data_IF_113322066550
#
_entry.id   IF_113322066550
#
_cell.length_a   1.000
_cell.length_b   1.000
_cell.length_c   1.000
_cell.angle_alpha   90.00
_cell.angle_beta   90.00
_cell.angle_gamma   90.00
#
_symmetry.space_group_name_H-M   'P 1'
#
loop_
_entity.id
_entity.type
_entity.pdbx_description
1 polymer ?
#
# COMPACT_ATOMS: atom_id res chain seq x y z
N UNK A 1 3.44 23.31 14.56
CA UNK A 1 2.57 23.65 13.68
C UNK A 1 3.50 24.06 12.35
N UNK A 2 4.02 25.37 12.51
CA UNK A 2 4.62 25.81 12.00
C UNK A 2 6.12 25.16 11.33
N UNK A 3 6.84 24.98 12.18
CA UNK A 3 8.05 23.98 11.96
C UNK A 3 7.93 22.66 10.92
N UNK A 4 6.77 21.88 11.05
CA UNK A 4 6.10 20.90 10.12
C UNK A 4 5.71 21.45 9.16
N UNK A 5 5.14 22.79 8.64
CA UNK A 5 4.61 23.52 7.35
C UNK A 5 5.97 23.87 6.46
N UNK A 6 6.48 24.57 7.28
CA UNK A 6 7.70 24.96 6.89
C UNK A 6 8.85 23.53 6.16
N UNK A 7 9.07 22.56 6.63
CA UNK A 7 9.10 21.16 6.01
C UNK A 7 8.34 20.86 5.05
N UNK A 8 7.23 21.07 5.19
CA UNK A 8 6.66 20.68 3.90
C UNK A 8 6.54 21.51 2.70
N UNK A 9 6.54 22.74 2.98
CA UNK A 9 7.33 23.72 2.13
C UNK A 9 8.74 24.14 1.59
N UNK A 10 9.41 23.41 2.07
CA UNK A 10 10.57 22.97 1.60
C UNK A 10 10.96 21.99 1.20
N UNK A 11 10.14 20.79 1.03
CA UNK A 11 9.89 19.47 0.59
C UNK A 11 9.32 19.66 -0.70
N UNK A 12 8.26 20.74 -0.87
CA UNK A 12 7.27 20.57 -2.01
C UNK A 12 8.03 21.68 -3.10
N UNK A 13 9.25 22.27 -2.74
CA UNK A 13 9.68 23.30 -3.40
C UNK A 13 11.08 22.46 -4.10
N UNK A 14 11.29 21.15 -3.54
CA UNK A 14 12.42 20.38 -4.66
C UNK A 14 11.58 19.65 -5.36
N UNK A 15 10.31 19.20 -5.61
CA UNK A 15 9.82 18.03 -6.29
C UNK A 15 9.03 18.40 -7.37
N UNK A 16 9.33 19.40 -7.84
CA UNK A 16 8.62 20.14 -9.37
C UNK A 16 8.93 19.17 -10.28
N UNK A 17 8.41 18.18 -11.11
CA UNK A 17 9.31 17.66 -12.26
C UNK A 17 8.58 18.70 -13.40
N UNK A 18 9.82 19.14 -14.38
CA UNK A 18 8.83 19.29 -15.49
C UNK A 18 7.56 18.33 -16.50
N UNK A 19 7.36 19.25 -17.24
CA UNK A 19 6.05 18.58 -18.08
C UNK A 19 6.56 17.57 -18.56
N UNK A 20 7.46 17.58 -19.43
CA UNK A 20 8.56 17.05 -20.18
C UNK A 20 8.66 15.36 -19.40
N UNK A 21 9.18 15.08 -18.07
CA UNK A 21 9.55 14.64 -17.50
C UNK A 21 8.38 13.37 -16.96
N UNK A 22 6.89 14.52 -16.70
CA UNK A 22 5.45 14.15 -16.05
C UNK A 22 4.96 12.85 -17.69
N UNK A 23 5.20 13.32 -18.36
CA UNK A 23 4.72 12.73 -19.80
C UNK A 23 5.64 11.49 -19.89
N UNK A 24 7.19 11.59 -19.67
CA UNK A 24 8.05 10.43 -19.80
C UNK A 24 7.89 9.16 -18.76
N UNK A 25 7.40 9.99 -17.52
CA UNK A 25 6.58 8.71 -16.54
C UNK A 25 5.77 8.22 -17.19
N UNK A 26 4.33 8.89 -17.42
CA UNK A 26 3.05 8.43 -18.20
C UNK A 26 3.55 7.34 -18.59
N UNK A 27 4.52 7.61 -19.74
CA UNK A 27 4.91 6.68 -21.29
C UNK A 27 5.18 5.22 -20.58
N UNK A 28 5.88 5.26 -19.46
CA UNK A 28 6.87 4.38 -19.25
C UNK A 28 5.56 3.36 -18.17
N UNK A 29 5.09 3.89 -17.06
CA UNK A 29 4.02 3.38 -16.89
C UNK A 29 3.07 2.74 -17.40
N UNK A 30 2.76 3.87 -18.49
CA UNK A 30 1.87 2.81 -19.49
C UNK A 30 2.54 1.02 -19.99
N UNK A 31 3.77 1.51 -20.39
CA UNK A 31 4.28 0.11 -20.91
C UNK A 31 4.57 -0.81 -19.72
N UNK A 32 4.41 -0.38 -18.12
CA UNK A 32 4.71 -1.68 -17.38
C UNK A 32 3.62 -1.76 -17.32
N UNK A 33 2.33 -1.10 -17.02
CA UNK A 33 1.07 -2.02 -16.91
C UNK A 33 0.63 -2.80 -17.91
N UNK A 34 0.67 -3.12 -19.24
CA UNK A 34 1.10 -3.95 -20.22
C UNK A 34 1.87 -4.93 -20.01
N UNK A 35 3.26 -4.78 -19.47
CA UNK A 35 3.76 -5.76 -19.47
C UNK A 35 3.72 -6.71 -18.09
N UNK A 36 3.49 -6.21 -16.94
CA UNK A 36 2.86 -6.96 -15.81
C UNK A 36 1.77 -7.32 -15.86
N UNK A 37 0.85 -6.97 -16.77
CA UNK A 37 -0.79 -7.78 -17.05
C UNK A 37 -0.30 -8.91 -17.72
N UNK A 38 0.55 -9.15 -18.49
CA UNK A 38 0.95 -10.22 -19.45
C UNK A 38 1.46 -11.15 -18.22
N UNK A 39 2.27 -10.66 -17.68
CA UNK A 39 3.19 -11.65 -17.09
C UNK A 39 2.15 -12.26 -15.67
N UNK A 40 1.03 -11.79 -15.55
CA UNK A 40 0.52 -11.95 -14.40
C UNK A 40 -0.51 -12.84 -15.29
N UNK A 41 -1.05 -13.39 -15.80
CA UNK A 41 -1.60 -13.94 -17.15
C UNK A 41 -0.52 -15.32 -17.29
N UNK A 42 0.68 -15.03 -17.31
CA UNK A 42 1.57 -16.64 -17.79
C UNK A 42 1.40 -17.12 -16.01
N UNK A 43 1.55 -16.51 -15.46
CA UNK A 43 1.79 -16.68 -13.79
C UNK A 43 0.99 -17.66 -13.37
N UNK A 44 -0.81 -17.01 -13.37
CA UNK A 44 -1.63 -17.90 -13.25
C UNK A 44 -1.74 -19.04 -13.90
N UNK A 45 -1.23 -19.12 -15.54
CA UNK A 45 -1.02 -20.35 -16.30
C UNK A 45 -0.52 -21.34 -15.59
N UNK A 46 1.16 -21.02 -15.15
CA UNK A 46 1.96 -21.71 -14.56
C UNK A 46 1.87 -22.09 -12.93
N UNK A 47 1.63 -21.34 -12.54
CA UNK A 47 1.13 -21.47 -10.61
C UNK A 47 -0.01 -21.95 -10.27
N UNK A 48 -1.38 -21.04 -11.37
CA UNK A 48 -2.63 -21.46 -10.69
C UNK A 48 -3.20 -23.20 -10.70
N UNK A 49 -2.44 -24.02 -11.44
CA UNK A 49 -2.26 -25.46 -11.36
C UNK A 49 -1.71 -26.35 -10.11
N UNK A 50 -1.33 -25.54 -9.17
CA UNK A 50 -0.25 -25.86 -8.16
C UNK A 50 -0.82 -25.07 -6.96
N UNK A 51 -1.27 -23.90 -6.88
CA UNK A 51 -1.66 -22.73 -6.09
C UNK A 51 -3.23 -23.15 -5.61
N UNK A 52 -3.96 -22.93 -6.75
CA UNK A 52 -5.56 -22.64 -6.71
C UNK A 52 -5.25 -21.12 -6.75
N UNK A 53 -6.46 -20.81 -6.59
CA UNK A 53 -6.79 -19.26 -6.41
C UNK A 53 -5.30 -18.23 -5.35
N UNK A 54 -4.46 -19.23 -4.56
CA UNK A 54 -3.52 -18.60 -3.88
C UNK A 54 -2.41 -17.97 -4.81
N UNK A 55 -2.52 -18.00 -5.83
CA UNK A 55 -1.45 -17.96 -6.99
C UNK A 55 -1.22 -16.12 -7.18
N UNK A 56 -2.42 -15.78 -6.66
CA UNK A 56 -2.41 -14.66 -7.06
C UNK A 56 -1.50 -13.19 -6.03
N UNK A 57 -2.03 -14.08 -4.70
CA UNK A 57 -1.25 -13.44 -3.24
C UNK A 57 0.37 -13.53 -3.46
N UNK A 58 0.80 -14.86 -4.04
CA UNK A 58 2.10 -15.51 -4.06
C UNK A 58 2.84 -14.15 -5.46
N UNK A 59 2.00 -14.12 -6.48
CA UNK A 59 2.10 -12.74 -7.60
C UNK A 59 2.66 -11.38 -6.66
N UNK A 60 1.64 -10.84 -6.32
CA UNK A 60 1.52 -9.74 -5.81
C UNK A 60 2.93 -9.87 -4.74
N UNK A 61 2.87 -10.69 -3.66
CA UNK A 61 4.33 -11.02 -2.66
C UNK A 61 5.37 -10.94 -3.41
N UNK A 62 5.56 -11.47 -4.52
CA UNK A 62 6.90 -11.69 -5.51
C UNK A 62 6.95 -10.31 -6.09
N UNK A 63 6.12 -9.46 -7.02
CA UNK A 63 6.27 -7.61 -7.19
C UNK A 63 6.48 -7.13 -6.01
N UNK A 64 6.15 -7.48 -4.91
CA UNK A 64 6.69 -6.35 -4.00
C UNK A 64 7.77 -6.58 -3.31
N UNK A 65 8.80 -7.74 -3.69
CA UNK A 65 9.94 -8.07 -3.64
C UNK A 65 11.04 -6.94 -4.35
N UNK A 66 10.60 -6.52 -5.56
CA UNK A 66 11.23 -6.40 -6.40
C UNK A 66 11.73 -4.78 -5.57
N UNK A 67 13.57 -4.01 -6.31
CA UNK A 67 13.95 -3.21 -5.68
C UNK A 67 13.14 -1.76 -6.31
N UNK A 68 14.16 -0.98 -5.83
CA UNK A 68 13.51 0.66 -5.81
C UNK A 68 13.84 0.84 -7.48
N UNK A 69 15.45 0.52 -7.46
CA UNK A 69 16.06 0.49 -8.96
C UNK A 69 15.95 -0.02 -10.22
N UNK A 70 15.11 -1.27 -9.98
CA UNK A 70 14.32 -1.97 -10.83
C UNK A 70 12.92 -1.81 -11.29
N UNK A 71 12.55 -2.18 -12.48
CA UNK A 71 11.30 -2.05 -13.06
C UNK A 71 10.35 -3.25 -12.10
N UNK A 72 9.20 -2.63 -11.43
CA UNK A 72 8.47 -3.86 -10.83
C UNK A 72 8.45 -5.21 -11.50
N UNK A 73 9.30 -5.73 -11.52
CA UNK A 73 9.69 -6.99 -11.40
C UNK A 73 10.71 -7.28 -10.84
N UNK A 74 10.73 -8.25 -10.21
CA UNK A 74 12.24 -8.64 -9.64
C UNK A 74 12.59 -9.89 -10.60
N UNK A 75 13.33 -9.58 -11.61
CA UNK A 75 13.93 -9.66 -13.15
C UNK A 75 15.85 -10.23 -12.68
N UNK A 76 16.17 -9.50 -11.29
CA UNK A 76 17.33 -9.46 -10.94
C UNK A 76 18.02 -10.92 -9.95
N UNK A 77 18.96 -10.46 -9.49
CA UNK A 77 19.52 -11.92 -8.33
C UNK A 77 18.91 -11.62 -7.30
N UNK A 78 18.33 -12.95 -7.00
CA UNK A 78 17.65 -13.02 -5.78
C UNK A 78 16.19 -12.71 -5.81
N UNK A 79 15.47 -12.56 -7.55
CA UNK A 79 14.60 -12.67 -7.60
C UNK A 79 13.56 -14.08 -7.32
N UNK A 80 14.60 -15.15 -8.21
CA UNK A 80 14.10 -16.37 -7.88
C UNK A 80 13.78 -16.79 -6.35
N UNK A 81 14.89 -16.88 -5.78
CA UNK A 81 14.95 -17.04 -4.42
C UNK A 81 13.45 -16.70 -3.44
N UNK A 82 13.19 -15.30 -3.77
CA UNK A 82 12.09 -14.83 -3.29
C UNK A 82 10.72 -15.10 -3.68
N UNK A 83 10.77 -15.61 -5.36
CA UNK A 83 9.78 -16.24 -5.44
C UNK A 83 9.40 -17.75 -4.80
N UNK A 84 11.04 -18.12 -4.95
CA UNK A 84 10.53 -19.82 -4.42
C UNK A 84 9.91 -20.16 -3.10
N UNK A 85 10.64 -18.98 -1.86
CA UNK A 85 10.06 -18.62 -0.68
C UNK A 85 8.50 -18.72 -0.31
N UNK A 86 8.15 -17.59 -1.50
CA UNK A 86 6.81 -17.36 -1.09
C UNK A 86 5.77 -18.20 -1.84
N UNK A 87 6.06 -19.04 -3.00
CA UNK A 87 5.36 -19.98 -3.46
C UNK A 87 5.68 -21.95 -2.45
N UNK A 88 6.45 -21.64 -1.19
CA UNK A 88 6.74 -22.52 -0.73
C UNK A 88 6.02 -22.52 0.78
N UNK A 89 5.78 -21.06 0.87
CA UNK A 89 5.13 -20.67 2.44
C UNK A 89 3.34 -20.70 1.80
N UNK A 90 3.23 -20.71 0.23
CA UNK A 90 1.90 -20.99 0.07
C UNK A 90 1.37 -22.00 -0.10
N UNK A 91 2.30 -22.82 -0.26
CA UNK A 91 2.09 -24.55 -0.63
C UNK A 91 2.39 -25.09 1.06
N UNK A 92 2.38 -24.69 2.06
CA UNK A 92 2.21 -25.11 3.32
C UNK A 92 1.34 -24.74 3.83
N UNK A 93 0.83 -23.88 3.57
CA UNK A 93 -0.46 -23.44 4.31
C UNK A 93 -1.96 -24.29 3.32
N UNK A 94 -1.28 -24.90 2.20
CA UNK A 94 -2.43 -25.37 1.07
C UNK A 94 -2.92 -26.80 1.71
N UNK A 95 -1.94 -27.50 2.14
CA UNK A 95 -1.64 -29.45 2.08
C UNK A 95 -2.13 -29.63 0.97
N UNK A 96 -1.52 -28.64 0.17
CA UNK A 96 -1.70 -29.57 -1.67
C UNK A 96 -0.17 -30.22 -1.98
N UNK A 97 -0.17 -31.39 -2.66
CA UNK A 97 0.75 -32.62 -2.73
C UNK A 97 2.07 -31.36 -4.11
N UNK A 98 1.67 -30.20 -3.98
CA UNK A 98 2.73 -29.60 -5.06
C UNK A 98 4.52 -30.14 -4.51
N UNK A 99 5.23 -30.67 -5.55
CA UNK A 99 6.41 -31.40 -5.03
C UNK A 99 7.21 -30.14 -5.29
N UNK A 100 8.58 -30.00 -4.40
CA UNK A 100 9.48 -29.27 -4.37
C UNK A 100 9.72 -28.93 -5.85
N UNK A 101 10.37 -30.21 -6.45
CA UNK A 101 10.41 -30.05 -8.13
C UNK A 101 9.57 -29.09 -8.94
N UNK A 102 7.93 -29.27 -8.40
CA UNK A 102 6.89 -28.52 -9.43
C UNK A 102 7.17 -26.96 -9.34
N UNK A 103 7.50 -26.43 -7.62
CA UNK A 103 8.08 -25.56 -7.22
C UNK A 103 9.33 -24.69 -7.79
N UNK A 104 10.36 -25.57 -8.44
CA UNK A 104 11.58 -25.16 -9.35
C UNK A 104 11.40 -25.14 -10.27
N UNK A 105 10.19 -25.69 -10.88
CA UNK A 105 10.04 -25.66 -12.69
C UNK A 105 8.79 -24.43 -12.70
N UNK A 106 8.49 -23.95 -11.81
CA UNK A 106 7.65 -22.86 -11.77
C UNK A 106 8.05 -21.42 -11.48
N UNK A 107 9.27 -21.33 -10.94
CA UNK A 107 10.50 -20.31 -10.59
C UNK A 107 11.07 -20.38 -11.72
N UNK A 108 11.91 -21.31 -12.34
CA UNK A 108 12.67 -21.08 -13.74
C UNK A 108 11.22 -20.48 -14.59
N UNK A 109 10.47 -21.03 -15.26
CA UNK A 109 9.86 -20.42 -16.02
C UNK A 109 9.24 -18.91 -15.62
N UNK A 110 9.03 -18.52 -14.42
CA UNK A 110 8.71 -17.45 -14.24
C UNK A 110 9.76 -16.27 -14.24
N UNK A 111 11.10 -16.56 -13.93
CA UNK A 111 11.79 -16.36 -14.01
C UNK A 111 12.65 -15.54 -15.49
N UNK A 112 12.39 -16.56 -16.49
CA UNK A 112 12.89 -16.29 -17.68
C UNK A 112 11.29 -15.28 -18.33
N UNK A 113 10.25 -15.50 -18.05
CA UNK A 113 8.95 -14.18 -18.15
C UNK A 113 9.29 -13.10 -17.51
N UNK A 114 10.33 -12.89 -16.43
CA UNK A 114 10.30 -11.98 -15.92
C UNK A 114 11.29 -11.00 -16.67
N UNK A 115 12.44 -11.37 -16.91
CA UNK A 115 13.55 -11.23 -17.97
C UNK A 115 12.96 -10.77 -19.31
N UNK A 116 12.17 -11.69 -19.74
CA UNK A 116 11.45 -11.09 -20.96
C UNK A 116 10.76 -9.89 -20.76
N UNK A 117 9.46 -9.73 -19.63
CA UNK A 117 9.01 -8.93 -19.17
C UNK A 117 9.81 -7.35 -19.45
N UNK A 118 10.21 -7.76 -18.25
CA UNK A 118 12.10 -6.65 -18.38
C UNK A 118 12.63 -5.62 -19.43
N UNK A 119 12.78 -6.98 -20.37
CA UNK A 119 13.37 -6.61 -21.37
C UNK A 119 12.24 -5.67 -22.76
N UNK A 120 10.95 -5.98 -22.64
CA UNK A 120 9.97 -6.06 -23.39
C UNK A 120 9.87 -3.94 -23.34
N UNK A 121 9.53 -4.37 -21.56
CA UNK A 121 9.40 -2.90 -20.98
C UNK A 121 10.40 -1.65 -21.54
N UNK A 122 11.54 -2.19 -21.59
CA UNK A 122 12.52 -0.73 -22.23
C UNK A 122 12.26 -0.60 -23.55
N UNK A 123 11.61 -1.87 -24.35
CA UNK A 123 11.75 -1.72 -25.81
C UNK A 123 10.53 -0.89 -26.03
N UNK A 124 9.17 -1.07 -25.38
CA UNK A 124 7.80 -0.72 -26.06
C UNK A 124 8.52 0.91 -25.48
N UNK A 125 8.87 1.23 -25.03
CA UNK A 125 9.13 2.80 -24.73
C UNK A 125 9.31 3.52 -25.97
N UNK A 126 8.53 4.74 -26.32
CA UNK A 126 8.53 4.86 -27.83
C UNK A 126 8.65 7.10 -27.43
N UNK A 127 9.26 7.18 -26.33
CA UNK A 127 9.49 9.00 -26.12
C UNK A 127 8.10 8.98 -25.24
N UNK A 128 7.95 10.23 -24.66
CA UNK A 128 7.34 11.29 -23.49
C UNK A 128 5.81 10.89 -24.43
N UNK A 129 4.80 10.92 -23.49
CA UNK A 129 3.39 10.67 -23.72
C UNK A 129 2.81 12.10 -24.15
N UNK A 130 2.00 12.17 -25.31
CA UNK A 130 1.69 13.22 -26.22
C UNK A 130 0.98 14.07 -25.25
N UNK A 131 -0.31 13.14 -24.47
CA UNK A 131 -1.54 14.08 -23.79
C UNK A 131 -1.83 12.42 -23.19
N UNK A 132 -2.64 12.84 -21.57
CA UNK A 132 -3.65 11.80 -21.28
C UNK A 132 -5.14 11.98 -21.54
N UNK A 133 -6.06 11.62 -22.26
CA UNK A 133 -7.55 11.74 -22.49
C UNK A 133 -8.08 11.10 -21.16
N UNK A 134 -8.75 11.97 -20.99
CA UNK A 134 -9.96 12.26 -19.60
C UNK A 134 -11.47 12.14 -20.52
N UNK A 135 -12.02 10.69 -19.93
CA UNK A 135 -13.26 10.53 -20.39
C UNK A 135 -14.17 9.98 -18.82
N UNK A 136 -15.18 10.94 -18.99
CA UNK A 136 -16.34 10.91 -17.55
C UNK A 136 -17.57 9.92 -17.95
N UNK A 137 -17.89 8.75 -17.24
CA UNK A 137 -18.78 8.18 -17.76
C UNK A 137 -20.00 7.79 -17.05
N UNK A 138 -21.38 7.85 -17.36
CA UNK A 138 -22.74 8.28 -17.00
C UNK A 138 -22.80 7.40 -15.57
N UNK A 139 -21.75 6.21 -15.55
CA UNK A 139 -21.65 5.52 -14.40
C UNK A 139 -20.87 6.14 -13.17
N UNK A 140 -20.29 7.24 -13.06
CA UNK A 140 -19.57 8.43 -12.14
C UNK A 140 -18.01 7.94 -12.30
N UNK A 141 -17.59 6.85 -13.42
CA UNK A 141 -16.58 6.54 -13.43
C UNK A 141 -15.49 7.30 -14.75
N UNK A 142 -14.45 7.25 -14.41
CA UNK A 142 -13.13 8.52 -14.81
C UNK A 142 -12.41 7.55 -15.68
N UNK A 143 -12.17 7.66 -17.06
CA UNK A 143 -11.33 6.55 -17.07
C UNK A 143 -10.03 7.38 -17.72
N UNK A 144 -8.77 7.57 -17.44
CA UNK A 144 -7.85 8.31 -17.99
C UNK A 144 -6.78 7.28 -18.97
N UNK A 145 -6.49 8.09 -20.21
CA UNK A 145 -6.00 6.96 -21.10
C UNK A 145 -4.52 7.58 -21.80
N UNK A 146 -3.82 6.85 -22.14
CA UNK A 146 -2.50 6.94 -22.67
C UNK A 146 -1.66 5.64 -24.08
N UNK A 147 -2.32 6.08 -25.30
CA UNK A 147 -2.12 4.90 -25.96
C UNK A 147 -3.46 4.42 -25.77
N UNK A 148 -2.56 2.85 -26.09
CA UNK A 148 -3.65 1.77 -25.96
C UNK A 148 -3.75 1.38 -24.47
N UNK A 149 -3.16 2.63 -23.88
CA UNK A 149 -2.99 1.74 -21.90
C UNK A 149 -4.46 2.67 -21.53
N UNK A 150 -5.13 1.93 -20.40
CA UNK A 150 -6.99 2.88 -20.04
C UNK A 150 -6.44 2.14 -18.56
N UNK A 151 -6.67 3.47 -17.40
CA UNK A 151 -7.04 3.27 -16.40
C UNK A 151 -8.03 3.77 -15.66
N UNK A 152 -8.83 3.46 -14.97
CA UNK A 152 -10.32 3.83 -14.48
C UNK A 152 -10.48 4.44 -12.31
N UNK A 153 -11.18 4.87 -12.21
CA UNK A 153 -11.08 5.64 -11.13
C UNK A 153 -12.56 5.29 -10.93
N UNK A 154 -12.99 5.52 -9.60
CA UNK A 154 -14.38 6.11 -9.58
C UNK A 154 -14.25 7.71 -9.43
N UNK A 155 -15.58 8.20 -9.18
CA UNK A 155 -15.46 10.17 -9.55
C UNK A 155 -14.59 10.66 -8.00
N UNK A 156 -15.20 10.17 -6.70
CA UNK A 156 -14.77 10.43 -5.58
C UNK A 156 -13.03 10.40 -5.57
N UNK A 157 -12.41 9.14 -5.97
CA UNK A 157 -11.43 9.18 -6.08
C UNK A 157 -10.79 10.30 -7.09
N UNK A 158 -10.89 10.02 -8.16
CA UNK A 158 -10.43 10.83 -8.75
C UNK A 158 -10.44 12.32 -8.07
N UNK A 159 -11.57 12.97 -7.20
CA UNK A 159 -11.82 14.52 -6.93
C UNK A 159 -10.96 14.59 -5.89
N UNK A 160 -10.49 13.25 -5.10
CA UNK A 160 -9.53 13.30 -3.99
C UNK A 160 -8.05 13.32 -4.28
N UNK A 161 -7.93 12.90 -5.28
CA UNK A 161 -6.73 12.96 -5.98
C UNK A 161 -6.36 14.07 -6.32
N UNK A 162 -7.57 14.88 -7.07
CA UNK A 162 -7.28 16.28 -7.81
C UNK A 162 -7.09 17.35 -6.08
N UNK A 163 -7.55 16.67 -5.29
CA UNK A 163 -7.53 17.59 -3.89
C UNK A 163 -6.17 17.14 -3.34
N UNK A 164 -5.46 16.27 -3.60
CA UNK A 164 -4.12 16.22 -2.95
C UNK A 164 -3.35 16.61 -3.76
N UNK A 165 -3.07 16.74 -4.56
CA UNK A 165 -2.45 17.14 -5.75
C UNK A 165 -2.60 19.29 -5.36
N UNK A 166 -3.57 19.73 -5.32
CA UNK A 166 -3.35 20.91 -5.41
C UNK A 166 -3.43 20.89 -3.71
N UNK A 167 -3.35 20.57 -2.88
CA UNK A 167 -3.12 20.92 -1.48
C UNK A 167 -1.45 20.40 -1.66
N UNK A 168 -0.52 19.57 -2.12
CA UNK A 168 0.46 19.17 -1.83
C UNK A 168 1.79 20.15 -2.78
N UNK A 169 0.99 20.73 -3.86
CA UNK A 169 1.98 21.94 -4.74
C UNK A 169 1.76 23.09 -4.21
N UNK A 170 2.33 23.91 -4.03
CA UNK A 170 2.23 25.69 -3.61
C UNK A 170 2.42 26.39 -5.38
N UNK A 171 2.41 25.40 -6.31
CA UNK A 171 2.45 26.14 -7.49
C UNK A 171 1.33 25.99 -8.52
N UNK A 172 0.77 26.89 -8.72
CA UNK A 172 -0.49 26.32 -9.60
C UNK A 172 -1.28 25.47 -10.24
N UNK A 173 -2.14 25.03 -10.05
CA UNK A 173 -3.17 23.73 -10.55
C UNK A 173 -2.87 23.62 -12.16
N UNK A 174 -2.46 22.77 -12.57
CA UNK A 174 -2.05 22.76 -14.07
C UNK A 174 -2.70 21.18 -14.57
N UNK A 175 -3.90 21.10 -14.95
CA UNK A 175 -4.99 19.51 -15.32
C UNK A 175 -3.98 18.98 -15.93
N UNK A 176 -3.79 19.69 -17.21
CA UNK A 176 -2.17 18.27 -18.13
C UNK A 176 -1.20 17.85 -16.96
N UNK A 177 -0.60 18.34 -16.45
CA UNK A 177 0.31 17.87 -15.20
C UNK A 177 -0.36 17.01 -14.33
N UNK A 178 -1.32 17.46 -13.57
CA UNK A 178 -2.16 16.41 -13.07
C UNK A 178 -2.59 15.40 -13.62
N UNK A 179 -3.05 15.25 -14.97
CA UNK A 179 -3.39 13.89 -15.48
C UNK A 179 -2.18 13.38 -15.75
N UNK A 180 -1.38 13.41 -16.32
CA UNK A 180 0.09 12.46 -16.40
C UNK A 180 0.55 11.95 -15.14
N UNK A 181 0.21 12.92 -13.75
CA UNK A 181 1.14 12.20 -12.97
C UNK A 181 -0.12 11.43 -12.28
N UNK A 182 -1.64 11.57 -12.16
CA UNK A 182 -2.58 10.45 -11.74
C UNK A 182 -2.56 9.52 -12.79
N UNK A 183 -2.61 9.57 -13.82
CA UNK A 183 -2.48 8.22 -14.79
C UNK A 183 -1.45 7.72 -14.06
N UNK A 184 -0.03 8.04 -14.40
CA UNK A 184 0.88 7.39 -14.30
C UNK A 184 1.03 6.73 -12.54
N UNK A 185 0.69 7.08 -11.67
CA UNK A 185 0.07 7.19 -10.32
C UNK A 185 -0.72 5.72 -10.17
N UNK A 186 -1.95 5.83 -11.49
CA UNK A 186 -2.77 4.57 -11.08
C UNK A 186 -2.03 3.55 -11.75
N UNK A 187 -1.19 3.52 -12.84
CA UNK A 187 -0.81 2.82 -13.54
C UNK A 187 0.21 1.87 -12.76
N UNK A 188 0.80 2.60 -11.92
CA UNK A 188 2.04 1.81 -10.81
C UNK A 188 1.57 0.93 -9.92
N UNK A 189 0.32 1.44 -9.24
CA UNK A 189 -0.59 0.92 -8.24
C UNK A 189 -1.62 -0.64 -8.82
N UNK A 190 -1.89 -0.35 -10.26
CA UNK A 190 -2.52 -1.23 -11.01
C UNK A 190 -1.70 -2.01 -11.33
N UNK A 191 0.05 -2.19 -11.73
CA UNK A 191 0.76 -2.82 -12.08
C UNK A 191 1.04 -3.87 -10.85
N UNK A 192 1.67 -3.46 -9.77
CA UNK A 192 1.63 -3.87 -8.56
C UNK A 192 0.31 -4.54 -8.08
N UNK A 193 -0.51 -4.53 -8.43
CA UNK A 193 -2.07 -5.98 -7.77
C UNK A 193 -1.70 -6.18 -9.41
N UNK A 194 -0.92 -6.50 -10.38
CA UNK A 194 -1.07 -7.60 -11.37
C UNK A 194 -1.72 -6.98 -12.84
N UNK A 195 -1.79 -5.83 -12.70
CA UNK A 195 -2.71 -5.17 -13.94
C UNK A 195 -4.12 -5.87 -14.52
N UNK A 196 -4.24 -6.77 -12.97
CA UNK A 196 -5.58 -7.32 -13.26
C UNK A 196 -6.59 -7.49 -11.62
N UNK A 197 -7.03 -6.26 -11.53
CA UNK A 197 -7.99 -6.04 -10.15
C UNK A 197 -8.72 -7.03 -9.64
N UNK A 198 -9.27 -8.06 -10.39
CA UNK A 198 -10.15 -9.24 -10.83
C UNK A 198 -9.31 -10.17 -9.38
N UNK A 199 -8.47 -9.97 -9.06
CA UNK A 199 -7.33 -10.80 -8.22
C UNK A 199 -6.88 -10.15 -7.19
N UNK A 200 -7.12 -9.07 -7.28
CA UNK A 200 -6.55 -8.24 -6.22
C UNK A 200 -6.50 -8.69 -4.96
N UNK A 201 -5.52 -8.92 -4.01
CA UNK A 201 -5.44 -9.27 -2.63
C UNK A 201 -5.78 -8.15 -1.82
N UNK A 202 -4.83 -8.36 -0.63
CA UNK A 202 -5.44 -7.29 0.79
C UNK A 202 -4.16 -6.26 0.75
N UNK A 203 -3.33 -6.18 -0.65
CA UNK A 203 -2.21 -5.75 -0.47
C UNK A 203 -1.99 -3.82 -0.20
N UNK A 204 -3.44 -3.37 -0.48
CA UNK A 204 -3.79 -1.57 -0.39
C UNK A 204 -5.11 -1.90 0.43
N UNK A 205 -5.22 -2.82 1.10
CA UNK A 205 -6.39 -2.52 2.13
C UNK A 205 -6.30 -1.67 3.09
N UNK A 206 -7.45 -0.85 3.33
CA UNK A 206 -7.56 0.14 4.77
C UNK A 206 -8.81 0.04 5.61
N UNK A 207 -7.95 0.64 6.87
CA UNK A 207 -9.44 0.83 7.60
C UNK A 207 -10.71 1.36 6.92
N UNK A 208 -11.60 1.76 7.31
CA UNK A 208 -12.87 2.36 7.27
C UNK A 208 -12.58 3.66 8.23
N UNK A 209 -13.78 4.77 7.72
CA UNK A 209 -13.44 6.14 8.03
C UNK A 209 -13.55 6.29 9.77
N UNK A 210 -15.02 5.18 10.33
CA UNK A 210 -14.72 5.70 11.37
C UNK A 210 -14.06 4.89 12.45
N UNK A 211 -13.30 4.26 11.91
CA UNK A 211 -12.21 3.85 12.62
C UNK A 211 -11.01 4.98 12.82
N UNK A 212 -10.71 5.33 11.81
CA UNK A 212 -9.81 6.98 11.14
C UNK A 212 -10.53 7.54 12.55
N UNK A 213 -11.68 8.08 12.68
CA UNK A 213 -12.05 9.49 13.16
C UNK A 213 -11.72 8.84 14.45
N UNK A 214 -12.00 7.34 15.13
CA UNK A 214 -11.68 7.61 16.76
C UNK A 214 -10.26 7.24 17.08
N UNK A 215 -9.47 6.82 16.05
CA UNK A 215 -7.57 7.07 16.25
C UNK A 215 -7.36 8.55 16.18
N UNK A 216 -7.75 9.50 15.42
CA UNK A 216 -7.51 10.70 15.44
C UNK A 216 -8.37 11.41 17.03
N UNK A 217 -9.22 11.36 17.37
CA UNK A 217 -9.88 11.91 18.14
C UNK A 217 -9.51 11.29 19.76
N UNK A 218 -9.35 10.17 19.73
CA UNK A 218 -8.79 9.49 20.66
C UNK A 218 -7.46 9.50 21.27
N UNK A 219 -6.80 9.18 20.08
CA UNK A 219 -5.65 8.82 20.27
C UNK A 219 -4.07 9.61 19.28
N UNK A 220 -4.93 11.13 18.93
CA UNK A 220 -4.43 11.82 18.16
C UNK A 220 -3.70 11.69 16.71
N UNK A 221 -4.19 10.18 15.93
CA UNK A 221 -3.68 9.81 14.93
C UNK A 221 -3.62 10.78 14.23
N UNK A 222 -2.52 11.52 13.62
CA UNK A 222 -3.10 12.11 12.17
C UNK A 222 -1.78 11.85 10.99
N UNK A 223 -1.22 10.63 10.99
CA UNK A 223 -0.42 10.37 9.91
C UNK A 223 -0.58 8.83 9.52
N UNK A 224 -0.46 8.10 8.56
CA UNK A 224 -0.43 7.06 8.19
C UNK A 224 1.09 6.23 7.35
N UNK A 225 1.42 5.35 8.09
CA UNK A 225 2.74 5.15 7.40
C UNK A 225 3.14 4.13 6.41
N UNK A 226 1.75 3.54 6.20
CA UNK A 226 1.94 2.43 4.94
C UNK A 226 -0.05 3.01 4.72
N UNK A 227 0.59 3.71 3.58
CA UNK A 227 -0.66 4.56 2.66
C UNK A 227 -0.59 4.56 1.08
N UNK A 228 -1.07 5.20 0.20
CA UNK A 228 -1.01 5.62 -0.56
C UNK A 228 -1.99 6.95 -1.52
N UNK A 229 -1.68 7.57 -2.10
CA UNK A 229 -2.69 8.23 -2.43
C UNK A 229 -4.37 8.24 -2.67
N UNK A 230 -4.30 6.46 -3.23
CA UNK A 230 -5.43 5.91 -3.55
C UNK A 230 -6.39 5.61 -2.30
N UNK A 231 -5.74 5.36 -1.17
CA UNK A 231 -6.46 5.01 0.38
C UNK A 231 -6.17 5.58 1.39
N UNK A 232 -5.27 6.47 1.22
CA UNK A 232 -4.56 7.34 2.06
C UNK A 232 -6.21 7.99 2.90
N UNK A 233 -6.17 7.90 4.60
CA UNK A 233 -7.46 8.90 5.03
C UNK A 233 -7.06 10.29 4.98
N UNK A 234 -5.86 10.68 5.66
CA UNK A 234 -5.37 12.17 5.67
C UNK A 234 -4.75 12.90 4.79
N UNK A 235 -4.15 13.80 4.88
CA UNK A 235 -3.08 14.17 4.03
C UNK A 235 -1.61 14.14 4.30
N UNK A 236 -1.58 13.23 5.98
CA UNK A 236 -0.03 13.78 5.97
C UNK A 236 -0.15 11.68 5.88
N UNK A 237 1.36 11.27 4.91
CA UNK A 237 1.56 9.72 4.75
C UNK A 237 2.11 9.45 4.28
N UNK A 238 2.90 8.21 4.50
CA UNK A 238 3.96 7.53 3.76
C UNK A 238 3.72 6.43 2.73
N UNK A 239 4.00 6.19 2.08
CA UNK A 239 3.48 5.39 0.83
C UNK A 239 5.36 4.73 0.29
N UNK A 240 4.86 3.44 -0.79
CA UNK A 240 5.63 2.84 -1.19
C UNK A 240 6.70 3.50 -2.44
N UNK A 241 5.75 4.00 -3.04
CA UNK A 241 6.35 4.41 -4.87
C UNK A 241 6.31 6.29 -4.74
N UNK A 242 7.35 6.61 -3.74
CA UNK A 242 7.44 7.44 -3.97
C UNK A 242 7.63 8.75 -5.08
N UNK A 243 8.35 8.26 -5.92
CA UNK A 243 8.41 8.74 -7.55
C UNK A 243 7.30 8.73 -8.10
N UNK A 244 6.25 8.51 -7.80
CA UNK A 244 4.86 8.55 -8.44
C UNK A 244 3.80 9.40 -7.39
N UNK A 245 3.92 8.87 -6.13
CA UNK A 245 3.07 9.17 -4.93
C UNK A 245 3.85 11.24 -4.48
N UNK A 246 4.27 11.12 -4.54
CA UNK A 246 5.40 12.75 -4.29
C UNK A 246 4.11 13.93 -4.54
N UNK A 247 3.77 14.25 -6.32
CA UNK A 247 2.89 15.20 -6.34
C UNK A 247 1.58 15.04 -5.73
N UNK A 248 1.16 13.65 -4.85
CA UNK A 248 -0.12 13.77 -4.09
C UNK A 248 0.05 13.86 -2.61
N UNK A 249 1.47 14.55 -2.27
CA UNK A 249 1.65 14.88 -0.64
C UNK A 249 2.33 13.53 -0.04
N UNK A 250 2.53 12.41 -0.97
CA UNK A 250 3.63 11.36 -0.06
C UNK A 250 5.04 12.05 0.44
N UNK A 251 4.74 11.41 2.14
CA UNK A 251 6.29 12.15 2.44
C UNK A 251 7.50 11.05 2.54
N UNK A 252 7.12 9.84 1.76
CA UNK A 252 8.44 8.85 0.92
C UNK A 252 8.10 7.82 1.63
N UNK A 253 9.31 6.54 2.00
CA UNK A 253 9.08 5.55 2.34
C UNK A 253 8.42 5.24 4.01
N UNK A 254 8.26 4.63 4.37
CA UNK A 254 8.15 4.62 5.95
C UNK A 254 9.37 4.63 6.87
N UNK A 255 10.14 4.06 6.41
CA UNK A 255 11.91 3.81 6.76
C UNK A 255 12.38 5.62 6.88
N UNK A 256 11.78 6.80 6.25
CA UNK A 256 12.29 7.81 6.41
C UNK A 256 11.33 8.48 7.76
N UNK A 257 10.33 8.25 7.90
CA UNK A 257 9.62 8.41 9.07
C UNK A 257 10.84 8.46 10.47
N UNK A 258 11.13 9.68 11.23
CA UNK A 258 12.01 9.71 12.40
C UNK A 258 11.12 10.74 13.20
N UNK A 259 10.33 10.78 13.76
CA UNK A 259 9.30 11.14 14.54
C UNK A 259 10.02 11.41 15.69
N UNK A 260 10.16 12.77 15.82
CA UNK A 260 10.43 13.53 17.61
C UNK A 260 9.63 13.28 18.69
N UNK A 261 8.30 13.16 17.72
CA UNK A 261 7.32 12.73 18.62
C UNK A 261 5.56 12.91 18.03
N UNK A 262 4.22 12.22 18.41
CA UNK A 262 3.33 12.40 17.68
C UNK A 262 2.30 11.27 17.71
N UNK A 263 1.71 11.12 17.23
CA UNK A 263 0.92 9.58 17.25
C UNK A 263 0.81 9.35 15.36
N UNK A 264 0.57 7.69 15.22
CA UNK A 264 0.73 7.45 13.55
C UNK A 264 -0.22 6.18 13.49
N UNK A 265 -0.77 5.54 12.91
CA UNK A 265 -1.05 4.92 12.29
C UNK A 265 -0.15 3.34 11.50
N UNK A 266 -0.11 2.72 11.85
CA UNK A 266 0.71 1.68 10.94
C UNK A 266 -0.05 0.17 10.66
N UNK A 267 -0.41 0.29 9.20
CA UNK A 267 -1.16 -1.15 8.68
C UNK A 267 -0.71 -1.27 7.58
N UNK A 268 0.87 -2.30 7.71
CA UNK A 268 1.40 -2.59 6.83
C UNK A 268 1.01 -3.66 6.19
N UNK A 269 1.36 -3.82 5.07
CA UNK A 269 1.40 -5.26 3.70
C UNK A 269 1.40 -6.44 4.67
N UNK A 270 0.63 -7.59 5.12
CA UNK A 270 0.30 -8.34 5.57
C UNK A 270 1.61 -9.66 5.10
N UNK A 271 3.37 -9.18 5.20
CA UNK A 271 3.78 -9.89 5.18
C UNK A 271 4.71 -10.23 6.02
N UNK A 272 5.26 -11.10 7.10
CA UNK A 272 5.82 -11.41 7.88
C UNK A 272 7.37 -10.36 8.22
N UNK A 273 8.25 -10.33 7.12
CA UNK A 273 9.57 -9.77 6.50
C UNK A 273 8.89 -8.16 6.69
N UNK A 274 8.01 -7.47 6.26
CA UNK A 274 7.72 -6.43 6.00
C UNK A 274 7.45 -6.06 7.46
N UNK A 275 6.56 -7.07 8.10
CA UNK A 275 6.16 -6.09 9.59
C UNK A 275 7.23 -6.44 10.63
N UNK A 276 8.63 -7.40 10.18
CA UNK A 276 9.39 -7.41 11.30
C UNK A 276 10.34 -6.22 10.79
N UNK A 277 10.57 -5.53 9.92
CA UNK A 277 11.51 -4.44 9.70
C UNK A 277 10.60 -2.92 10.43
N UNK A 278 9.26 -3.43 10.35
CA UNK A 278 8.58 -2.24 10.92
C UNK A 278 8.77 -1.96 12.20
N UNK A 279 8.41 -3.31 12.44
CA UNK A 279 8.60 -3.02 14.33
C UNK A 279 10.10 -2.37 14.98
N UNK A 280 11.04 -2.57 14.03
CA UNK A 280 12.58 -2.82 14.46
C UNK A 280 12.61 -1.08 14.17
N UNK A 281 12.30 -0.13 13.12
CA UNK A 281 12.21 0.70 12.70
C UNK A 281 11.48 1.49 13.65
N UNK A 282 10.22 1.09 14.35
CA UNK A 282 9.26 1.91 15.36
C UNK A 282 10.05 1.75 16.57
N UNK A 283 10.48 0.91 16.59
CA UNK A 283 11.55 0.74 17.98
C UNK A 283 12.89 1.96 17.95
N UNK A 284 13.52 1.91 16.85
CA UNK A 284 14.49 3.22 16.90
C UNK A 284 13.89 4.04 17.33
N UNK A 285 12.88 4.53 16.53
CA UNK A 285 11.99 5.94 16.85
C UNK A 285 11.29 6.14 17.93
N UNK A 286 10.79 4.90 19.14
CA UNK A 286 10.49 5.24 20.44
C UNK A 286 11.67 5.66 21.03
N UNK A 287 12.57 5.09 20.54
CA UNK A 287 13.51 5.23 21.64
C UNK A 287 14.75 6.32 21.55
N UNK A 288 14.12 7.06 20.74
CA UNK A 288 15.14 8.06 20.06
C UNK A 288 14.08 9.21 20.09
N UNK A 289 12.55 9.46 20.49
CA UNK A 289 11.90 10.27 20.91
C UNK A 289 11.94 11.34 21.66
N UNK A 290 11.78 12.08 21.25
CA UNK A 290 12.33 13.54 22.58
C UNK A 290 11.15 13.88 22.96
N UNK A 291 9.82 13.56 22.56
CA UNK A 291 8.49 13.72 23.15
C UNK A 291 7.37 12.67 22.71
N UNK A 292 6.28 12.54 23.52
CA UNK A 292 4.93 11.89 23.43
C UNK A 292 4.93 11.30 21.85
N UNK A 293 5.55 9.61 21.81
CA UNK A 293 5.63 9.18 20.76
C UNK A 293 4.34 7.76 20.82
N UNK A 294 3.23 7.79 19.58
CA UNK A 294 2.54 6.66 19.19
C UNK A 294 2.56 5.88 18.47
N UNK A 295 2.72 4.87 18.08
CA UNK A 295 2.25 4.04 16.64
C UNK A 295 0.88 3.00 16.80
N UNK A 296 -0.25 3.36 16.28
CA UNK A 296 -1.29 2.38 16.60
C UNK A 296 -0.69 1.27 15.50
N UNK A 297 -0.42 -0.22 15.62
CA UNK A 297 -0.32 -0.99 14.57
C UNK A 297 -0.92 -1.84 14.50
N UNK A 298 -1.91 -1.99 13.54
CA UNK A 298 -2.79 -2.96 13.06
C UNK A 298 -2.09 -3.83 12.01
N UNK A 299 -2.41 -5.57 12.42
CA UNK A 299 -1.77 -6.44 11.44
C UNK A 299 -2.94 -7.84 11.64
N UNK A 300 -2.80 -8.73 11.27
CA UNK A 300 -3.32 -9.91 11.51
C UNK A 300 -2.90 -10.46 13.12
N UNK A 301 -4.09 -11.06 13.60
CA UNK A 301 -3.64 -11.55 14.61
C UNK A 301 -2.71 -12.85 14.39
N UNK A 302 -1.72 -12.45 14.72
CA UNK A 302 -0.63 -13.68 14.86
C UNK A 302 0.24 -14.01 15.54
N UNK A 303 -0.38 -14.71 17.35
CA UNK A 303 0.70 -14.51 18.08
C UNK A 303 1.55 -15.94 17.70
N UNK A 304 1.69 -16.79 16.91
CA UNK A 304 2.65 -17.58 16.74
C UNK A 304 4.16 -17.32 16.04
N UNK A 305 3.63 -15.61 15.59
CA UNK A 305 4.81 -15.35 14.30
C UNK A 305 5.90 -14.31 15.34
N UNK A 306 7.37 -15.07 15.20
CA UNK A 306 7.95 -13.86 15.87
C UNK A 306 7.95 -12.27 15.58
N UNK A 307 7.44 -11.72 14.37
CA UNK A 307 7.43 -10.23 14.37
C UNK A 307 6.32 -9.94 14.97
N UNK A 308 5.09 -10.16 15.60
CA UNK A 308 3.72 -10.14 16.16
C UNK A 308 4.44 -10.21 17.79
N UNK A 309 5.15 -11.46 18.42
CA UNK A 309 5.50 -11.74 19.55
C UNK A 309 6.49 -10.94 20.10
N UNK A 310 7.87 -10.52 19.13
CA UNK A 310 8.85 -8.94 19.37
C UNK A 310 7.60 -7.90 19.60
N UNK A 311 6.51 -7.65 18.91
CA UNK A 311 5.71 -6.18 19.41
C UNK A 311 4.96 -6.11 20.37
N UNK A 312 4.61 -7.19 20.80
CA UNK A 312 3.69 -7.58 22.23
C UNK A 312 4.37 -7.41 23.15
N UNK A 313 5.88 -8.32 23.37
CA UNK A 313 6.29 -8.41 24.46
C UNK A 313 7.29 -6.76 24.94
N UNK A 314 7.18 -6.42 23.94
CA UNK A 314 8.26 -5.11 23.61
C UNK A 314 7.93 -4.28 25.24
N UNK A 315 8.84 -2.99 25.77
CA UNK A 315 8.52 -2.35 26.46
C UNK A 315 7.36 -1.55 26.43
N UNK A 316 7.71 -0.86 24.54
CA UNK A 316 6.72 -0.20 24.37
C UNK A 316 5.59 -0.31 24.21
N UNK A 317 5.03 -1.76 24.54
CA UNK A 317 3.78 -2.05 24.36
C UNK A 317 2.70 -1.84 25.45
N UNK A 318 2.36 -0.39 25.49
CA UNK A 318 1.39 -0.43 26.38
C UNK A 318 -0.43 -1.09 26.41
N UNK A 319 -0.74 -1.30 25.79
CA UNK A 319 -1.95 -2.28 24.69
C UNK A 319 -2.21 -3.15 23.94
N UNK A 320 -2.37 -4.19 23.41
CA UNK A 320 -2.72 -5.00 22.57
C UNK A 320 -4.04 -5.41 22.69
N UNK A 321 -5.21 -5.59 21.66
CA UNK A 321 -6.58 -5.62 21.00
C UNK A 321 -6.21 -6.65 20.31
N UNK A 322 -7.47 -7.33 20.27
CA UNK A 322 -8.15 -8.15 19.50
C UNK A 322 -9.62 -8.01 18.82
N UNK A 323 -9.56 -7.67 17.45
CA UNK A 323 -11.10 -7.51 17.31
C UNK A 323 -11.32 -9.15 16.19
N UNK A 324 -11.87 -9.28 16.86
CA UNK A 324 -12.61 -10.91 16.14
C UNK A 324 -13.03 -10.51 14.67
N UNK A 325 -12.73 -11.57 13.78
CA UNK A 325 -12.61 -11.88 11.95
C UNK A 325 -14.50 -11.39 12.02
N UNK A 326 -14.96 -12.18 12.87
CA UNK A 326 -16.86 -11.70 12.83
C UNK A 326 -17.19 -10.24 12.91
N UNK A 327 -16.69 -9.52 13.70
CA UNK A 327 -16.74 -7.97 14.06
C UNK A 327 -16.19 -6.84 13.26
N UNK A 328 -15.63 -7.26 12.14
CA UNK A 328 -14.95 -6.11 10.99
C UNK A 328 -14.60 -6.71 10.01
N UNK A 329 -14.23 -5.57 9.20
CA UNK A 329 -13.49 -5.87 7.85
C UNK A 329 -12.75 -4.39 7.55
N UNK A 330 -12.45 -4.31 5.99
CA UNK A 330 -11.32 -3.09 5.56
C UNK A 330 -12.38 -2.92 4.49
N UNK A 331 -11.68 -1.53 3.91
CA UNK A 331 -11.41 -1.23 2.62
C UNK A 331 -10.82 -1.89 1.61
N UNK A 332 -11.31 -2.54 0.72
CA UNK A 332 -10.41 -3.51 -0.21
C UNK A 332 -9.75 -2.51 -1.33
N UNK A 333 -8.27 -3.16 -1.54
CA UNK A 333 -7.30 -2.68 -2.09
C UNK A 333 -7.95 -2.01 -3.34
N UNK A 334 -8.51 -2.52 -3.94
CA UNK A 334 -9.33 -1.53 -5.55
C UNK A 334 -10.17 -1.15 -5.25
N UNK A 335 -10.25 0.02 -4.37
CA UNK A 335 -11.22 0.83 -3.76
C UNK A 335 -11.84 1.54 -4.70
N UNK A 336 -10.76 2.26 -5.06
CA UNK A 336 -10.91 2.77 -6.47
C UNK A 336 -11.53 2.72 -7.59
N UNK A 337 -11.42 1.92 -7.70
CA UNK A 337 -12.75 1.20 -8.78
C UNK A 337 -13.90 0.39 -8.46
N UNK A 338 -14.69 0.64 -7.37
CA UNK A 338 -15.43 -0.05 -6.97
C UNK A 338 -16.27 0.46 -6.10
N UNK A 339 -17.76 0.47 -6.13
CA UNK A 339 -18.31 0.78 -5.83
C UNK A 339 -18.68 0.76 -4.24
N UNK A 340 -18.78 -0.36 -3.80
CA UNK A 340 -19.21 -1.15 -2.78
C UNK A 340 -17.64 -1.72 -2.49
N UNK A 341 -17.37 -0.96 -1.40
CA UNK A 341 -15.35 -0.73 -0.88
C UNK A 341 -15.15 -1.77 0.02
N UNK A 342 -16.22 -1.92 1.00
CA UNK A 342 -16.42 -2.73 2.41
C UNK A 342 -16.20 -4.33 1.90
N UNK A 343 -15.06 -5.02 2.57
CA UNK A 343 -15.23 -6.72 2.54
C UNK A 343 -14.63 -6.97 3.88
N UNK A 344 -15.50 -8.00 4.79
CA UNK A 344 -15.27 -8.34 5.58
C UNK A 344 -14.00 -8.70 5.58
N UNK A 345 -13.31 -8.84 7.61
CA UNK A 345 -12.02 -10.01 7.48
C UNK A 345 -12.21 -11.07 6.81
N UNK A 346 -11.06 -11.57 7.08
CA UNK A 346 -10.65 -13.01 6.92
C UNK A 346 -10.19 -14.03 7.93
N UNK A 347 -9.87 -13.08 9.00
CA UNK A 347 -9.17 -13.74 10.34
C UNK A 347 -8.97 -12.29 11.47
N UNK A 348 -8.90 -12.56 12.59
CA UNK A 348 -8.35 -11.88 13.07
C UNK A 348 -8.00 -11.03 13.62
N UNK A 349 -8.11 -9.84 13.67
CA UNK A 349 -6.79 -8.35 13.22
C UNK A 349 -6.43 -8.01 15.17
N UNK A 350 -5.12 -7.65 14.80
CA UNK A 350 -4.57 -7.30 16.06
C UNK A 350 -4.39 -5.59 15.91
N UNK A 351 -4.56 -4.63 17.09
CA UNK A 351 -4.71 -3.58 17.53
C UNK A 351 -3.22 -3.42 18.47
N UNK A 352 -1.99 -2.99 17.99
CA UNK A 352 -1.01 -3.19 19.02
C UNK A 352 -1.06 -1.35 19.21
N UNK A 353 -0.47 -1.00 20.66
CA UNK A 353 -0.40 0.48 21.10
C UNK A 353 1.09 0.08 21.63
N UNK A 354 1.84 1.00 20.80
CA UNK A 354 3.60 0.80 20.87
C UNK A 354 3.42 2.41 21.19
N UNK A 355 4.28 2.79 22.65
CA UNK A 355 3.91 4.18 23.33
C UNK A 355 5.65 4.27 24.17
N UNK A 356 6.14 5.47 23.81
CA UNK A 356 7.12 5.70 24.70
C UNK A 356 6.75 6.06 26.67
N UNK A 357 7.22 6.22 27.30
CA UNK A 357 6.31 6.72 28.60
C UNK A 357 5.91 8.12 28.35
N UNK A 358 6.44 9.02 27.82
CA UNK A 358 5.86 10.39 27.77
C UNK A 358 4.40 10.35 27.10
N UNK A 359 4.23 8.69 26.32
CA UNK A 359 2.88 9.36 25.20
C UNK A 359 2.06 8.92 26.41
N UNK A 360 2.60 7.02 27.29
CA UNK A 360 1.99 6.41 28.21
C UNK A 360 1.04 7.59 29.15
N UNK A 361 1.89 8.51 30.04
CA UNK A 361 1.71 9.46 30.75
C UNK A 361 0.60 10.43 30.26
N UNK A 362 0.85 10.95 28.53
CA UNK A 362 0.21 12.27 28.11
C UNK A 362 -1.08 11.96 27.64
N UNK A 363 -1.10 10.52 26.90
CA UNK A 363 -2.65 9.72 26.17
C UNK A 363 -2.24 8.51 26.68
N UNK A 364 -2.78 8.06 28.07
CA UNK A 364 -3.05 6.79 28.00
C UNK A 364 -4.16 5.82 27.67
N UNK A 365 -3.98 4.50 26.83
CA UNK A 365 -5.00 3.94 26.42
C UNK A 365 -6.16 3.01 27.06
N UNK A 366 -6.91 3.52 27.57
CA UNK A 366 -7.81 3.12 28.49
C UNK A 366 -8.93 2.33 27.90
N UNK A 367 -9.84 1.98 29.02
CA UNK A 367 -10.54 0.81 28.55
C UNK A 367 -11.83 1.27 27.52
N UNK A 368 -12.18 2.73 27.95
CA UNK A 368 -13.09 3.87 27.45
C UNK A 368 -12.71 4.02 25.95
N UNK A 369 -11.78 4.47 25.35
CA UNK A 369 -11.25 4.16 24.56
C UNK A 369 -10.88 3.59 23.71
N UNK A 370 -10.47 1.84 23.84
CA UNK A 370 -11.13 1.02 23.25
C UNK A 370 -12.25 0.74 23.30
N UNK A 371 -13.50 1.16 24.18
CA UNK A 371 -14.58 0.75 23.42
C UNK A 371 -15.30 1.00 22.60
N UNK A 372 -14.74 2.72 22.52
CA UNK A 372 -15.19 3.16 21.44
C UNK A 372 -14.46 2.93 20.33
N UNK A 373 -13.15 2.43 19.99
CA UNK A 373 -12.29 1.65 19.29
C UNK A 373 -13.37 0.77 18.33
N UNK A 374 -13.49 -0.59 19.49
CA UNK A 374 -14.38 -1.85 18.77
C UNK A 374 -15.72 -1.33 18.53
N UNK A 375 -16.42 -0.26 18.87
CA UNK A 375 -17.65 0.23 18.35
C UNK A 375 -17.62 0.45 16.67
N UNK A 376 -16.46 1.40 16.44
CA UNK A 376 -15.94 1.75 15.22
C UNK A 376 -15.85 0.80 14.06
N UNK A 377 -15.10 -0.42 14.87
CA UNK A 377 -14.84 -1.37 13.80
C UNK A 377 -15.94 -2.44 13.52
N UNK A 378 -16.87 -2.39 14.11
CA UNK A 378 -18.58 -2.82 14.27
C UNK A 378 -19.37 -2.32 13.51
N UNK A 379 -19.32 -0.93 13.60
CA UNK A 379 -20.42 0.31 12.59
C UNK A 379 -20.62 0.02 11.58
N UNK A 380 -19.61 -0.05 10.28
CA UNK A 380 -20.02 -0.87 8.97
C UNK A 380 -20.22 -2.28 8.74
N UNK A 381 -20.23 -2.65 9.20
CA UNK A 381 -20.70 -4.05 9.69
C UNK A 381 -22.22 -4.25 9.33
N UNK A 382 -22.52 -3.56 10.61
CA UNK A 382 -23.98 -3.93 11.11
C UNK A 382 -24.74 -2.85 9.75
N UNK A 383 -24.34 -1.78 9.67
CA UNK A 383 -25.08 -1.23 8.49
C UNK A 383 -24.87 -2.04 6.91
N UNK A 384 -24.37 -3.06 6.68
CA UNK A 384 -24.27 -4.26 5.92
C UNK A 384 -25.23 -5.79 6.24
N UNK A 385 -25.87 -5.62 7.02
CA UNK A 385 -26.93 -6.67 7.38
C UNK A 385 -28.68 -5.39 7.26
#
# INVERSE_FOLDING_TARGET
DEARARARRERAAKATSSSDERATRAAIEACRLRAISHLCMDFERVAGPHLGKRWCSAFEEWLASASEDEPLVPAGDGGGDALAKKLRAKKLRAKKDASDEAVDAVVRVMMLKATECARVMRNEFRGPATSVSKEERADGVVSLRVGKTEVRLNGDHFEKLKTLYANASSKEFVENDFLFDAFAMVCRYDAAAGGQFRFSGGSQASLHGQVFDVLRDCFKVECELFASPLNCRWPMYYSKYGDVDKPFGSLGDFRACKPSGGAFEANPPFDEDVVARMAEHLFECLDAASSALTFVVVTPHWPNRPCWEKMRRSKFCSRAEVISVREHGYYEGAQHRKKSRYRLATSDTSVLFLQNESAVESNPVTDEKISLLREAFRAKRDAKK
#
